data_IF_222502466633
#
_entry.id   IF_222502466633
#
_cell.length_a   1.000
_cell.length_b   1.000
_cell.length_c   1.000
_cell.angle_alpha   90.00
_cell.angle_beta   90.00
_cell.angle_gamma   90.00
#
_symmetry.space_group_name_H-M   'P 1'
#
loop_
_entity.id
_entity.type
_entity.pdbx_description
1 polymer ?
#
# COMPACT_ATOMS: atom_id res chain seq x y z
N UNK A 1 7.41 30.51 9.56
CA UNK A 1 7.71 29.03 9.77
C UNK A 1 6.23 28.29 9.96
N UNK A 2 6.11 27.46 8.64
CA UNK A 2 4.31 26.37 8.89
C UNK A 2 4.84 25.33 9.57
N UNK A 3 3.64 24.70 10.45
CA UNK A 3 3.26 24.29 11.53
C UNK A 3 3.60 22.25 10.71
N UNK A 4 4.85 22.07 11.20
CA UNK A 4 5.57 20.49 11.04
C UNK A 4 4.37 19.30 11.51
N UNK A 5 3.91 19.74 12.49
CA UNK A 5 2.50 18.91 13.62
C UNK A 5 1.65 18.88 12.95
N UNK A 6 0.90 20.07 11.81
CA UNK A 6 -0.55 19.87 11.35
C UNK A 6 -0.17 18.93 10.18
N UNK A 7 1.03 19.08 8.99
CA UNK A 7 1.18 17.99 7.60
C UNK A 7 0.95 16.61 8.40
N UNK A 8 1.30 15.88 8.85
CA UNK A 8 1.55 14.80 9.87
C UNK A 8 -0.14 14.31 10.22
N UNK A 9 -1.00 15.20 10.40
CA UNK A 9 -2.34 14.58 10.56
C UNK A 9 -2.98 14.58 9.09
N UNK A 10 -2.94 15.76 8.36
CA UNK A 10 -3.29 15.90 7.33
C UNK A 10 -3.00 14.84 5.85
N UNK A 11 -1.96 14.35 6.28
CA UNK A 11 -1.37 13.07 5.35
C UNK A 11 -2.20 12.03 5.62
N UNK A 12 -2.11 11.82 7.14
CA UNK A 12 -2.63 10.53 7.09
C UNK A 12 -3.99 10.52 6.64
N UNK A 13 -5.05 11.27 7.09
CA UNK A 13 -6.31 11.44 7.39
C UNK A 13 -6.53 11.15 5.04
N UNK A 14 -5.85 11.81 4.05
CA UNK A 14 -5.58 11.63 2.97
C UNK A 14 -5.17 10.19 2.75
N UNK A 15 -4.36 9.37 2.78
CA UNK A 15 -4.37 8.07 3.07
C UNK A 15 -5.18 7.00 3.14
N UNK A 16 -5.94 7.54 4.45
CA UNK A 16 -6.97 6.41 5.09
C UNK A 16 -8.14 7.21 3.96
N UNK A 17 -8.43 7.72 3.37
CA UNK A 17 -9.96 8.38 2.78
C UNK A 17 -9.18 7.78 1.11
N UNK A 18 -8.09 7.49 0.56
CA UNK A 18 -7.62 6.49 -0.14
C UNK A 18 -7.98 5.03 -0.36
N UNK A 19 -7.42 4.60 0.87
CA UNK A 19 -6.82 3.32 1.23
C UNK A 19 -8.56 2.69 1.28
N UNK A 20 -9.54 3.68 2.00
CA UNK A 20 -10.93 3.30 2.31
C UNK A 20 -12.33 3.12 1.08
N UNK A 21 -11.61 4.34 -0.19
CA UNK A 21 -12.10 4.26 -1.21
C UNK A 21 -12.01 2.87 -2.07
N UNK A 22 -10.61 2.13 -1.84
CA UNK A 22 -10.58 0.93 -2.54
C UNK A 22 -11.76 0.02 -2.62
N UNK A 23 -11.54 -0.91 -3.32
CA UNK A 23 -12.20 -2.23 -3.50
C UNK A 23 -11.70 -3.23 -2.73
N UNK A 24 -12.32 -4.31 -1.58
CA UNK A 24 -11.54 -4.81 -0.46
C UNK A 24 -10.23 -5.71 -0.87
N UNK A 25 -10.51 -6.49 -2.19
CA UNK A 25 -9.27 -7.29 -3.08
C UNK A 25 -8.08 -6.06 -3.53
N UNK A 26 -8.63 -4.92 -3.53
CA UNK A 26 -7.57 -3.69 -3.64
C UNK A 26 -6.62 -3.20 -2.50
N UNK A 27 -7.55 -3.25 -1.55
CA UNK A 27 -7.19 -2.98 0.21
C UNK A 27 -5.72 -3.96 -0.10
N UNK A 28 -6.23 -5.35 0.24
CA UNK A 28 -4.97 -6.42 0.49
C UNK A 28 -3.98 -6.37 -0.39
N UNK A 29 -4.29 -6.32 -1.43
CA UNK A 29 -2.93 -6.20 -2.43
C UNK A 29 -2.18 -4.74 -2.06
N UNK A 30 -2.72 -3.77 -1.74
CA UNK A 30 -1.76 -2.55 -1.02
C UNK A 30 -1.45 -3.04 0.39
N UNK A 31 -1.96 -3.32 1.08
CA UNK A 31 -1.08 -3.87 2.68
C UNK A 31 -0.73 -4.83 2.20
N UNK A 32 -0.56 -6.03 1.59
CA UNK A 32 0.47 -6.87 0.84
C UNK A 32 1.93 -6.06 0.42
N UNK A 33 1.83 -5.10 -0.08
CA UNK A 33 3.30 -4.10 0.03
C UNK A 33 3.79 -3.49 1.20
N UNK A 34 3.40 -3.84 2.43
CA UNK A 34 3.88 -3.47 3.25
C UNK A 34 5.32 -4.11 3.83
N UNK A 35 5.01 -5.47 2.93
CA UNK A 35 6.55 -6.19 3.30
C UNK A 35 7.69 -5.35 2.51
N UNK A 36 7.38 -4.61 1.68
CA UNK A 36 8.73 -3.74 0.94
C UNK A 36 9.67 -3.11 2.17
N UNK A 37 10.63 -3.16 1.55
CA UNK A 37 11.69 -2.30 2.28
C UNK A 37 11.33 -0.87 1.55
N UNK A 38 11.63 0.37 2.26
CA UNK A 38 11.64 1.45 2.47
C UNK A 38 12.58 1.77 1.00
N UNK A 39 11.96 2.85 -0.27
CA UNK A 39 12.82 2.97 -1.01
C UNK A 39 13.47 1.68 -2.37
N UNK A 40 12.66 0.52 -2.28
CA UNK A 40 13.00 -0.69 -2.75
C UNK A 40 11.98 -0.40 -4.19
N UNK A 41 12.63 -0.62 -5.08
CA UNK A 41 12.06 -0.82 -6.45
C UNK A 41 11.51 -2.38 -6.30
N UNK A 42 9.92 -2.56 -6.68
CA UNK A 42 9.84 -4.09 -7.17
C UNK A 42 9.66 -4.11 -8.55
N UNK A 43 10.05 -5.18 -9.16
CA UNK A 43 9.62 -5.58 -10.57
C UNK A 43 8.56 -6.41 -10.58
N UNK A 44 7.70 -6.41 -11.45
CA UNK A 44 6.50 -6.97 -11.65
C UNK A 44 6.28 -8.30 -11.54
N UNK A 45 7.04 -9.26 -11.61
CA UNK A 45 7.71 -10.59 -11.07
C UNK A 45 7.00 -10.78 -9.79
N UNK A 46 7.31 -9.88 -8.73
CA UNK A 46 7.24 -9.67 -7.60
C UNK A 46 6.47 -9.03 -7.27
N UNK A 47 5.44 -8.47 -7.58
CA UNK A 47 4.27 -7.93 -7.33
C UNK A 47 2.84 -8.64 -7.44
N UNK A 48 3.20 -9.44 -8.94
CA UNK A 48 2.50 -10.87 -9.30
C UNK A 48 2.58 -11.91 -8.52
N UNK A 49 3.65 -12.45 -7.38
CA UNK A 49 4.13 -13.40 -6.91
C UNK A 49 3.37 -13.00 -5.19
N UNK A 50 3.61 -11.58 -4.84
CA UNK A 50 3.04 -10.96 -3.76
C UNK A 50 1.48 -10.74 -3.83
N UNK A 51 1.07 -10.55 -4.94
CA UNK A 51 -0.49 -10.91 -5.27
C UNK A 51 -1.32 -11.86 -5.70
N UNK A 52 -0.53 -12.96 -5.87
CA UNK A 52 -1.03 -13.94 -6.05
C UNK A 52 -1.93 -14.61 -7.91
N UNK A 53 -1.31 -13.46 -8.29
CA UNK A 53 -1.94 -13.59 -9.97
C UNK A 53 -1.17 -14.26 -11.06
N UNK A 54 -1.48 -14.83 -11.85
CA UNK A 54 -1.37 -15.89 -12.89
C UNK A 54 -0.25 -14.71 -13.71
N UNK A 55 -0.91 -14.31 -14.31
CA UNK A 55 -0.32 -13.29 -15.76
C UNK A 55 0.12 -11.97 -14.99
N UNK A 56 0.78 -11.58 -16.22
CA UNK A 56 1.83 -10.09 -16.06
C UNK A 56 1.18 -8.79 -16.71
N UNK A 57 -0.37 -9.23 -17.38
CA UNK A 57 -0.85 -8.74 -18.28
C UNK A 57 -2.05 -8.01 -16.69
N UNK A 58 -2.78 -8.49 -15.99
CA UNK A 58 -3.39 -8.66 -15.14
C UNK A 58 -2.37 -7.87 -13.69
N UNK A 59 -1.46 -8.21 -13.68
CA UNK A 59 -0.68 -7.78 -12.69
C UNK A 59 -0.31 -6.38 -13.08
N UNK A 60 -0.38 -5.64 -14.12
CA UNK A 60 -0.06 -4.29 -14.35
C UNK A 60 -1.51 -3.72 -14.43
N UNK A 61 -2.33 -4.03 -14.68
CA UNK A 61 -3.42 -3.90 -14.32
C UNK A 61 -4.17 -3.60 -13.47
N UNK A 62 -3.82 -4.33 -12.14
CA UNK A 62 -3.94 -4.13 -10.51
C UNK A 62 -3.04 -3.24 -10.46
N UNK A 63 -2.07 -2.81 -11.33
CA UNK A 63 -0.94 -2.08 -10.65
C UNK A 63 -1.45 -0.39 -10.90
N UNK A 64 -1.67 -0.87 -11.79
CA UNK A 64 -2.49 0.69 -12.61
C UNK A 64 -3.43 1.07 -12.11
N UNK A 65 -4.06 0.38 -11.43
CA UNK A 65 -5.24 0.50 -10.42
C UNK A 65 -4.72 1.66 -8.95
N UNK A 66 -3.59 0.91 -8.59
CA UNK A 66 -2.82 1.69 -7.33
C UNK A 66 -2.33 3.04 -8.01
N UNK A 67 -1.42 2.94 -9.19
CA UNK A 67 -0.93 4.33 -9.64
C UNK A 67 -1.61 5.16 -9.64
N UNK A 68 -3.45 4.70 -10.38
CA UNK A 68 -4.16 6.37 -10.36
C UNK A 68 -4.41 6.65 -9.41
N UNK A 69 -3.98 5.90 -8.06
CA UNK A 69 -4.72 6.56 -7.11
C UNK A 69 -3.59 6.97 -5.80
N UNK A 70 -2.22 7.27 -6.55
CA UNK A 70 -1.27 7.65 -6.44
C UNK A 70 -0.67 6.98 -4.92
N UNK A 71 -0.79 5.36 -4.53
CA UNK A 71 -0.43 4.27 -3.14
C UNK A 71 0.63 3.93 -4.65
N UNK A 72 0.83 3.81 -5.57
CA UNK A 72 2.01 2.71 -6.06
C UNK A 72 2.62 4.25 -6.93
N UNK A 73 3.85 3.81 -7.28
CA UNK A 73 4.74 4.41 -8.13
C UNK A 73 5.23 3.81 -9.80
N UNK A 74 4.54 3.74 -10.89
CA UNK A 74 5.52 3.49 -12.29
C UNK A 74 6.69 3.97 -12.15
N UNK A 75 8.26 3.39 -12.18
CA UNK A 75 9.48 3.59 -12.40
C UNK A 75 9.77 3.40 -13.61
N UNK A 76 10.37 4.21 -14.39
CA UNK A 76 11.08 4.24 -16.08
C UNK A 76 11.83 2.53 -15.99
N UNK A 77 11.29 1.34 -16.55
CA UNK A 77 12.16 -0.24 -16.69
C UNK A 77 10.97 -1.07 -16.20
N UNK A 78 9.70 -0.70 -15.84
CA UNK A 78 8.47 -1.37 -15.97
C UNK A 78 8.71 -1.91 -13.99
N UNK A 79 9.05 -1.08 -13.43
CA UNK A 79 9.44 -1.62 -11.96
C UNK A 79 8.80 -0.72 -11.20
N UNK A 80 8.51 -0.71 -9.95
CA UNK A 80 7.15 -0.20 -9.01
C UNK A 80 7.82 0.27 -7.78
N UNK A 81 7.13 1.34 -7.09
CA UNK A 81 7.67 1.59 -5.90
C UNK A 81 6.76 2.17 -5.09
N UNK A 82 6.65 1.59 -3.70
CA UNK A 82 6.10 2.12 -2.61
C UNK A 82 6.57 4.12 -2.34
N UNK A 83 5.78 4.83 -2.06
CA UNK A 83 6.17 6.29 -1.42
C UNK A 83 6.56 6.39 0.24
N UNK A 84 7.61 6.37 0.86
CA UNK A 84 7.68 6.01 2.47
C UNK A 84 6.98 6.11 3.24
N UNK A 85 5.73 7.86 3.25
CA UNK A 85 5.10 7.67 3.58
C UNK A 85 3.23 6.68 3.54
N UNK A 86 3.43 6.18 2.12
CA UNK A 86 2.65 5.30 2.24
C UNK A 86 2.84 3.91 2.75
N UNK A 87 4.16 3.90 2.68
CA UNK A 87 4.33 2.40 3.03
C UNK A 87 4.15 2.15 4.85
N UNK A 88 4.70 3.58 5.36
CA UNK A 88 4.61 3.32 6.62
C UNK A 88 2.88 3.40 6.89
N UNK A 89 2.12 4.01 6.45
CA UNK A 89 0.86 3.88 6.64
C UNK A 89 0.36 2.75 6.35
N UNK A 90 1.12 1.71 5.74
CA UNK A 90 0.30 0.09 5.48
C UNK A 90 1.00 -0.68 6.48
N UNK A 91 2.14 0.15 7.09
CA UNK A 91 2.80 -0.92 8.09
C UNK A 91 1.84 -0.42 9.43
N UNK A 92 1.40 0.65 9.68
CA UNK A 92 0.53 0.74 10.44
C UNK A 92 -0.81 0.18 10.28
N UNK A 93 -1.45 0.55 9.29
CA UNK A 93 -2.75 -0.46 9.35
C UNK A 93 -2.83 -1.60 9.21
N UNK A 94 -1.84 -2.73 9.28
CA UNK A 94 -1.22 -4.08 9.54
C UNK A 94 -1.48 -3.92 10.93
N UNK A 95 -0.60 -3.30 11.42
CA UNK A 95 -0.77 -3.52 12.95
C UNK A 95 -1.48 -3.51 13.91
N UNK A 96 -2.41 -2.88 13.04
CA UNK A 96 -4.09 -2.31 13.80
C UNK A 96 -5.08 -3.15 13.37
N UNK A 97 -4.91 -4.33 12.60
CA UNK A 97 -5.85 -5.26 12.15
C UNK A 97 -5.07 -6.25 13.08
N UNK A 98 -3.47 -6.40 13.28
CA UNK A 98 -3.82 -7.87 14.16
C UNK A 98 -3.76 -7.31 15.90
N UNK A 99 -3.93 -6.27 15.88
CA UNK A 99 -4.56 -5.59 17.25
C UNK A 99 -5.62 -5.85 17.61
N UNK A 100 -6.26 -5.76 16.64
CA UNK A 100 -7.74 -6.37 16.49
C UNK A 100 -8.34 -7.84 16.80
N UNK A 101 -7.62 -8.40 15.91
CA UNK A 101 -7.75 -10.08 15.89
C UNK A 101 -6.86 -10.23 17.12
N UNK A 102 -6.20 -9.95 17.47
CA UNK A 102 -5.84 -10.55 18.89
C UNK A 102 -7.22 -10.39 19.95
N UNK A 103 -7.23 -8.77 19.78
CA UNK A 103 -8.36 -8.59 20.85
C UNK A 103 -9.98 -9.32 20.47
N UNK A 104 -9.88 -9.28 19.53
CA UNK A 104 -11.24 -10.88 18.98
C UNK A 104 -11.05 -12.18 19.76
N UNK A 105 -9.88 -12.18 19.64
CA UNK A 105 -9.83 -13.76 19.90
C UNK A 105 -8.69 -14.53 21.14
N UNK A 106 -9.00 -13.54 21.80
CA UNK A 106 -8.83 -13.75 23.53
C UNK A 106 -10.30 -14.09 24.44
N UNK A 107 -9.88 -15.46 24.11
CA UNK A 107 -11.04 -16.10 25.05
C UNK A 107 -10.74 -16.49 25.76
#
# INVERSE_FOLDING_TARGET
MRARGQQSSSITVVLETSFDTLAARKQEEFLKMAVLAAGALAPIEMLRNLWEIEDAEGTRDEAEGLVRKCLLHAVAGGEYRVHVLVLEFSKTSIRAEEETVQRATVL
#
